data_IF_453733571114
#
_entry.id   IF_453733571114
#
_cell.length_a   1.000
_cell.length_b   1.000
_cell.length_c   1.000
_cell.angle_alpha   90.00
_cell.angle_beta   90.00
_cell.angle_gamma   90.00
#
_symmetry.space_group_name_H-M   'P 1'
#
loop_
_entity.id
_entity.type
_entity.pdbx_description
1 polymer ?
#
# COMPACT_ATOMS: atom_id res chain seq x y z
N UNK A 1 4.46 -4.98 9.86
CA UNK A 1 3.24 -4.68 9.03
C UNK A 1 3.52 -3.59 7.86
N UNK A 2 2.91 -4.12 6.84
CA UNK A 2 2.73 -2.63 5.53
C UNK A 2 1.69 -2.57 5.91
N UNK A 3 1.05 -1.36 5.98
CA UNK A 3 -0.26 -0.85 5.63
C UNK A 3 -0.43 0.45 4.75
N UNK A 4 -1.49 0.00 4.23
CA UNK A 4 -1.78 0.85 2.57
C UNK A 4 -3.06 1.51 2.71
N UNK A 5 -2.97 2.99 2.74
CA UNK A 5 -4.24 3.42 2.72
C UNK A 5 -4.62 3.74 1.44
N UNK A 6 -5.88 3.95 0.88
CA UNK A 6 -6.34 4.22 -0.11
C UNK A 6 -7.53 5.09 -0.03
N UNK A 7 -7.25 6.27 -0.69
CA UNK A 7 -8.20 7.19 -0.63
C UNK A 7 -9.64 6.69 -1.83
N UNK A 8 -10.95 7.00 -1.32
CA UNK A 8 -12.12 6.07 -2.05
C UNK A 8 -13.03 7.77 -2.22
N UNK A 9 -13.52 7.99 -3.64
CA UNK A 9 -14.56 8.92 -3.93
C UNK A 9 -15.37 7.84 -4.57
N UNK A 10 -16.31 7.90 -3.83
CA UNK A 10 -17.86 7.28 -4.30
C UNK A 10 -18.50 7.92 -5.72
N UNK A 11 -18.08 9.76 -5.39
CA UNK A 11 -19.17 10.77 -6.49
C UNK A 11 -18.56 9.79 -7.80
N UNK A 12 -16.76 9.57 -7.73
CA UNK A 12 -16.22 9.31 -9.02
C UNK A 12 -15.61 8.21 -8.96
N UNK A 13 -16.02 7.30 -8.63
CA UNK A 13 -15.64 5.40 -8.16
C UNK A 13 -14.06 5.33 -8.38
N UNK A 14 -13.45 5.74 -7.65
CA UNK A 14 -11.98 5.99 -7.75
C UNK A 14 -11.11 5.38 -6.44
N UNK A 15 -10.09 4.82 -6.29
CA UNK A 15 -9.68 4.32 -5.07
C UNK A 15 -7.85 5.19 -5.54
N UNK A 16 -7.17 5.95 -4.92
CA UNK A 16 -6.36 5.91 -5.10
C UNK A 16 -5.13 5.96 -3.88
N UNK A 17 -3.98 5.34 -4.10
CA UNK A 17 -3.43 5.26 -3.02
C UNK A 17 -2.25 6.14 -1.86
N UNK A 18 -3.20 6.59 -1.34
CA UNK A 18 -2.52 7.50 -0.60
C UNK A 18 -0.78 8.02 0.71
N UNK A 19 -1.42 6.71 1.07
CA UNK A 19 -0.19 6.58 1.73
C UNK A 19 0.46 5.27 2.25
N UNK A 20 1.84 5.04 2.39
CA UNK A 20 2.32 3.75 2.80
C UNK A 20 3.22 3.85 3.92
N UNK A 21 2.36 3.36 5.23
CA UNK A 21 2.94 3.20 6.66
C UNK A 21 4.09 1.69 6.86
N UNK A 22 5.33 2.18 7.05
CA UNK A 22 6.28 0.49 7.61
C UNK A 22 6.33 0.88 8.80
N UNK A 23 5.24 -0.61 9.20
CA UNK A 23 6.13 -0.49 10.67
C UNK A 23 6.61 -1.98 11.31
N UNK A 24 7.65 -2.33 10.77
CA UNK A 24 8.51 -3.45 11.20
C UNK A 24 9.71 -3.09 12.50
N UNK A 25 9.68 -3.76 12.80
CA UNK A 25 10.21 -4.22 13.98
C UNK A 25 12.12 -4.13 13.75
N UNK A 26 12.67 -4.77 12.74
CA UNK A 26 13.64 -4.89 12.54
C UNK A 26 14.02 -3.78 11.26
N UNK A 27 14.95 -2.96 11.81
CA UNK A 27 15.61 -1.66 11.14
C UNK A 27 16.08 -2.05 9.88
N UNK A 28 17.16 -3.30 9.85
CA UNK A 28 16.95 -3.66 8.16
C UNK A 28 16.41 -4.17 7.32
N UNK A 29 15.66 -4.39 7.53
CA UNK A 29 14.24 -4.74 6.83
C UNK A 29 13.33 -3.96 6.98
N UNK A 30 13.34 -2.90 7.43
CA UNK A 30 12.46 -1.81 7.40
C UNK A 30 12.78 -0.53 6.28
N UNK A 31 13.99 -0.96 6.55
CA UNK A 31 14.84 0.26 5.61
C UNK A 31 14.81 -0.29 3.93
N UNK A 32 14.99 -1.35 4.06
CA UNK A 32 15.11 -2.36 2.65
C UNK A 32 13.93 -1.74 1.97
N UNK A 33 12.49 -2.25 2.80
CA UNK A 33 11.19 -2.05 2.38
C UNK A 33 11.02 -0.54 1.87
N UNK A 34 10.87 0.38 3.09
CA UNK A 34 11.17 1.43 2.96
C UNK A 34 11.40 2.10 1.21
N UNK A 35 12.80 1.60 1.15
CA UNK A 35 13.53 1.92 -0.49
C UNK A 35 13.28 0.98 -1.62
N UNK A 36 12.51 0.05 -1.66
CA UNK A 36 12.39 -0.08 -2.26
C UNK A 36 10.62 0.53 -2.62
N UNK A 37 9.81 0.74 -1.62
CA UNK A 37 8.64 1.17 -2.17
C UNK A 37 8.69 2.86 -2.47
N UNK A 38 10.01 3.78 -2.46
CA UNK A 38 10.52 4.64 -3.39
C UNK A 38 10.35 4.00 -4.65
N UNK A 39 10.90 3.09 -4.97
CA UNK A 39 11.93 2.89 -6.28
C UNK A 39 10.62 2.94 -7.09
N UNK A 40 9.66 2.26 -6.63
CA UNK A 40 8.33 1.63 -6.92
C UNK A 40 7.13 2.76 -7.50
N UNK A 41 7.26 3.49 -6.45
CA UNK A 41 6.35 4.92 -7.09
C UNK A 41 4.73 5.05 -6.91
N UNK A 42 4.63 4.03 -5.96
CA UNK A 42 3.21 3.63 -5.36
C UNK A 42 2.04 4.63 -4.77
N UNK A 43 2.59 5.19 -4.20
CA UNK A 43 1.71 6.56 -3.92
C UNK A 43 1.42 7.21 -4.87
N UNK A 44 0.19 7.59 -4.94
CA UNK A 44 -0.46 8.01 -6.18
C UNK A 44 -1.32 7.23 -7.71
N UNK A 45 -0.53 6.01 -7.04
CA UNK A 45 -1.75 5.09 -7.96
C UNK A 45 -3.00 4.68 -8.09
N UNK A 46 -3.50 4.78 -9.19
CA UNK A 46 -5.38 4.90 -9.15
C UNK A 46 -5.22 3.07 -8.76
N UNK A 47 -5.72 2.23 -8.05
CA UNK A 47 -5.45 0.60 -8.30
C UNK A 47 -6.61 0.07 -6.91
N UNK A 48 -7.37 -0.21 -7.70
CA UNK A 48 -8.44 -1.25 -6.61
C UNK A 48 -7.61 -1.88 -5.46
N UNK A 49 -8.12 -1.70 -4.29
CA UNK A 49 -7.64 -2.89 -3.27
C UNK A 49 -8.38 -4.35 -3.05
N UNK A 50 -7.51 -4.89 -4.12
CA UNK A 50 -8.15 -6.24 -4.09
C UNK A 50 -7.21 -6.81 -3.53
N UNK A 51 -7.22 -8.93 -3.98
CA UNK A 51 -6.15 -9.43 -3.43
C UNK A 51 -5.24 -9.19 -4.30
N UNK A 52 -5.59 -9.20 -5.49
CA UNK A 52 -4.21 -9.85 -6.51
C UNK A 52 -3.29 -8.64 -6.39
N UNK A 53 -3.57 -7.21 -6.36
CA UNK A 53 -3.10 -5.67 -6.03
C UNK A 53 -1.76 -6.51 -4.51
N UNK A 54 -2.78 -7.08 -3.66
CA UNK A 54 -1.80 -7.59 -2.17
C UNK A 54 -0.91 -8.33 -2.78
N UNK A 55 -1.11 -9.27 -3.35
CA UNK A 55 -0.02 -10.47 -3.87
C UNK A 55 0.95 -9.52 -4.53
N UNK A 56 0.51 -8.74 -5.59
CA UNK A 56 1.54 -8.27 -6.22
C UNK A 56 2.67 -7.34 -5.43
N UNK A 57 1.94 -6.14 -4.64
CA UNK A 57 2.71 -5.65 -3.59
C UNK A 57 3.95 -6.81 -2.59
N UNK A 58 3.25 -7.91 -2.21
CA UNK A 58 4.24 -8.90 -1.71
C UNK A 58 5.46 -9.37 -2.29
N UNK A 59 4.98 -9.77 -3.43
CA UNK A 59 6.06 -10.43 -4.77
C UNK A 59 6.98 -9.56 -4.66
N UNK A 60 6.49 -8.19 -4.97
CA UNK A 60 7.73 -6.76 -4.97
C UNK A 60 8.36 -6.72 -4.04
N UNK A 61 7.69 -5.90 -2.87
CA UNK A 61 8.48 -6.39 -1.80
C UNK A 61 9.31 -7.46 -0.96
N UNK A 62 8.84 -8.78 -1.52
CA UNK A 62 9.43 -9.74 -1.11
C UNK A 62 9.05 -10.55 0.38
N UNK A 63 7.98 -10.09 0.82
CA UNK A 63 6.96 -10.08 1.96
C UNK A 63 5.75 -11.45 1.81
N UNK A 64 5.69 -11.30 3.22
CA UNK A 64 4.46 -12.27 3.43
C UNK A 64 3.48 -11.60 3.04
N UNK A 65 2.32 -12.02 2.08
CA UNK A 65 1.28 -11.63 1.77
C UNK A 65 0.47 -10.79 3.02
N UNK A 66 0.48 -11.90 4.32
CA UNK A 66 -0.33 -11.39 5.59
C UNK A 66 -0.27 -10.21 6.15
N UNK A 67 1.51 -9.52 5.90
CA UNK A 67 1.99 -8.50 6.31
C UNK A 67 1.59 -7.13 5.92
N UNK A 68 0.88 -7.61 4.50
CA UNK A 68 0.25 -5.81 3.72
C UNK A 68 -1.41 -6.22 4.40
N UNK A 69 -1.94 -5.26 5.16
CA UNK A 69 -2.84 -3.91 5.15
C UNK A 69 -3.71 -3.36 4.40
N UNK A 70 -4.72 -3.69 3.74
CA UNK A 70 -5.61 -2.27 3.32
C UNK A 70 -6.49 -1.77 3.87
N UNK A 71 -6.46 -0.29 4.10
CA UNK A 71 -7.21 0.47 4.61
C UNK A 71 -8.39 1.50 3.70
N UNK A 72 -9.02 1.81 3.74
CA UNK A 72 -10.03 2.97 2.83
C UNK A 72 -10.39 4.31 3.69
N UNK A 73 -9.76 5.35 3.52
CA UNK A 73 -10.70 6.47 3.64
C UNK A 73 -11.14 7.29 2.25
N UNK A 74 -12.52 7.71 2.71
CA UNK A 74 -13.26 8.36 2.02
C UNK A 74 -13.02 9.55 2.01
N UNK A 75 -13.21 9.98 0.56
CA UNK A 75 -12.96 11.41 0.50
C UNK A 75 -13.89 12.43 -0.13
N UNK A 76 -14.92 12.10 -0.50
CA UNK A 76 -16.16 12.80 -1.03
C UNK A 76 -16.71 13.38 -0.01
N UNK A 77 -16.37 14.64 -0.09
CA UNK A 77 -17.25 15.91 0.72
C UNK A 77 -18.19 16.84 -0.17
#
# INVERSE_FOLDING_TARGET
MIEILFDHSYEDDYYYLSTITVNIKDPIEKERIERLLKECNLEGMIEYPDSLLRKRIAKFLKVDENLIDFDTNEIDT
#
